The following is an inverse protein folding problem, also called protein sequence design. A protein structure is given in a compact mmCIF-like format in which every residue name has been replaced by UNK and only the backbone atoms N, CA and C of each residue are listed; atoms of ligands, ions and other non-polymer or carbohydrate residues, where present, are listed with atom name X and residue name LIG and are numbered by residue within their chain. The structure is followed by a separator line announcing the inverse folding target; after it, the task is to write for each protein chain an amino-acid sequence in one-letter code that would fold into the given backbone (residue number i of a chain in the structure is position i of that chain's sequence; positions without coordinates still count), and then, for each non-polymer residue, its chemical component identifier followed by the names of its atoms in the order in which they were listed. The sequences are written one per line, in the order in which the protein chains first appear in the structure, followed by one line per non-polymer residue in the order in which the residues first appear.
data_IF_062238844032
#
_entry.id   IF_062238844032
#
_cell.length_a   1.000
_cell.length_b   1.000
_cell.length_c   1.000
_cell.angle_alpha   90.00
_cell.angle_beta   90.00
_cell.angle_gamma   90.00
#
_symmetry.space_group_name_H-M   'P 1'
#
loop_
_entity.id
_entity.type
_entity.pdbx_description
1 polymer ?
#
# COMPACT_ATOMS: atom_id res chain seq x y z
N UNK A 1 -5.83 -15.04 -5.73
CA UNK A 1 -5.70 -13.83 -5.00
C UNK A 1 -5.40 -12.91 -5.69
N UNK A 2 -5.09 -11.81 -6.17
CA UNK A 2 -4.92 -10.52 -6.55
C UNK A 2 -3.68 -10.02 -5.71
N UNK A 3 -2.51 -9.87 -6.80
CA UNK A 3 -1.26 -9.04 -6.60
C UNK A 3 -2.01 -7.60 -5.36
N UNK A 4 -1.23 -7.26 -4.68
CA UNK A 4 -1.35 -6.60 -3.56
C UNK A 4 -2.84 -6.33 -3.35
N UNK A 5 -3.79 -7.01 -3.16
CA UNK A 5 -5.17 -7.08 -2.83
C UNK A 5 -5.80 -5.94 -1.50
N UNK A 6 -4.80 -6.26 -0.72
CA UNK A 6 -4.82 -5.24 0.85
C UNK A 6 -4.45 -3.63 0.29
N UNK A 7 -3.73 -3.20 -0.23
CA UNK A 7 -3.70 -2.09 -0.97
C UNK A 7 -5.18 -1.36 -0.90
N UNK A 8 -5.39 -1.94 -2.38
CA UNK A 8 -6.77 -1.48 -2.65
C UNK A 8 -7.72 -1.71 -1.44
N UNK A 9 -7.95 -3.23 -0.67
CA UNK A 9 -8.91 -2.76 0.36
C UNK A 9 -8.48 -1.52 1.95
N UNK A 10 -6.92 -1.65 1.83
CA UNK A 10 -7.41 -0.56 2.69
C UNK A 10 -7.45 1.06 2.05
N UNK A 11 -7.35 1.00 0.84
CA UNK A 11 -8.05 2.30 0.17
C UNK A 11 -9.24 2.49 0.15
N UNK A 12 -9.88 1.47 0.54
CA UNK A 12 -11.50 1.43 -0.06
C UNK A 12 -12.18 1.89 1.06
N UNK A 13 -11.54 1.25 2.55
CA UNK A 13 -11.77 1.03 3.86
C UNK A 13 -11.55 2.81 4.46
N UNK A 14 -10.31 3.54 3.92
CA UNK A 14 -10.03 5.00 4.02
C UNK A 14 -10.66 5.64 3.05
N UNK A 15 -11.81 5.79 2.73
CA UNK A 15 -12.54 6.40 1.12
C UNK A 15 -11.72 7.32 0.46
N UNK A 16 -10.42 6.64 0.07
CA UNK A 16 -9.77 7.56 -0.96
C UNK A 16 -9.90 7.07 -2.06
N UNK A 17 -9.76 7.75 -2.75
CA UNK A 17 -9.83 7.85 -4.85
C UNK A 17 -8.01 7.16 -4.98
N UNK A 18 -8.22 6.57 -5.91
CA UNK A 18 -6.74 6.42 -6.74
C UNK A 18 -5.84 7.40 -6.66
N UNK A 19 -6.64 8.94 -7.67
CA UNK A 19 -6.13 9.68 -7.30
C UNK A 19 -5.70 11.05 -6.12
N UNK A 20 -6.03 10.77 -5.23
CA UNK A 20 -5.88 10.99 -3.80
C UNK A 20 -4.45 10.34 -3.49
N UNK A 21 -4.55 9.34 -3.48
CA UNK A 21 -3.50 8.19 -2.90
C UNK A 21 -2.13 8.57 -3.38
N UNK A 22 -2.71 8.67 -4.87
CA UNK A 22 -1.23 9.01 -5.52
C UNK A 22 -0.75 10.44 -5.43
N UNK A 23 -1.80 10.85 -4.98
CA UNK A 23 -0.99 12.55 -4.64
C UNK A 23 -0.51 12.56 -3.59
N UNK A 24 -0.64 12.02 -2.11
CA UNK A 24 -0.03 11.07 -1.09
C UNK A 24 1.22 10.63 -1.45
N UNK A 25 1.26 9.82 -2.33
CA UNK A 25 2.40 8.98 -2.70
C UNK A 25 3.52 10.08 -3.62
N UNK A 26 3.26 11.21 -4.14
CA UNK A 26 3.83 11.66 -4.90
C UNK A 26 4.13 11.33 -6.39
N UNK A 27 2.75 10.47 -6.62
CA UNK A 27 2.94 9.66 -8.25
C UNK A 27 2.09 9.90 -8.71
N UNK A 28 1.56 9.47 -9.97
CA UNK A 28 0.44 9.82 -11.01
C UNK A 28 -0.60 8.50 -10.89
N UNK A 29 -1.92 8.97 -10.76
CA UNK A 29 -2.51 8.16 -10.37
C UNK A 29 -2.70 6.81 -11.66
N UNK A 30 -2.07 6.52 -12.64
CA UNK A 30 -1.72 5.94 -13.75
C UNK A 30 -0.68 4.90 -12.92
N UNK A 31 0.33 5.59 -12.46
CA UNK A 31 1.52 4.31 -11.85
C UNK A 31 0.32 3.79 -10.40
N UNK A 32 -0.38 4.45 -9.71
CA UNK A 32 -0.68 3.75 -8.71
C UNK A 32 -1.72 2.82 -9.27
N UNK A 33 -2.56 3.11 -9.98
CA UNK A 33 -3.13 2.12 -10.52
C UNK A 33 -2.74 1.03 -11.22
N UNK A 34 -1.11 0.44 -11.46
CA UNK A 34 -0.84 0.04 -12.11
C UNK A 34 -0.46 -1.27 -10.68
N UNK A 35 -0.10 -0.08 -10.08
CA UNK A 35 0.38 -1.32 -8.89
C UNK A 35 -0.58 -2.02 -7.83
N UNK A 36 -1.80 -1.49 -8.05
CA UNK A 36 -3.24 -1.81 -7.78
C UNK A 36 -3.70 -3.07 -8.37
N UNK A 37 -3.36 -2.84 -9.60
CA UNK A 37 -3.90 -3.63 -10.75
C UNK A 37 -3.11 -5.01 -10.64
N UNK A 38 -1.76 -4.87 -9.94
CA UNK A 38 -0.60 -5.82 -9.84
C UNK A 38 -0.06 -5.88 -11.72
N UNK A 39 0.00 -4.85 -12.17
CA UNK A 39 0.59 -5.34 -13.20
C UNK A 39 1.90 -4.59 -13.84
N UNK A 40 2.63 -4.00 -12.45
CA UNK A 40 3.12 -3.37 -12.31
C UNK A 40 4.09 -4.08 -10.54
N UNK A 41 5.36 -4.29 -10.68
CA UNK A 41 5.95 -4.64 -8.93
C UNK A 41 5.70 -2.92 -8.63
N UNK A 42 5.68 -2.84 -7.29
CA UNK A 42 5.21 -2.17 -6.53
C UNK A 42 7.05 -1.67 -5.57
N UNK A 43 7.21 -0.69 -6.08
CA UNK A 43 8.07 0.08 -5.70
C UNK A 43 8.86 0.34 -4.10
N UNK A 44 9.82 -0.16 -3.38
CA UNK A 44 9.92 0.53 -2.13
C UNK A 44 9.07 1.29 -1.42
N UNK A 45 9.57 2.19 -2.31
CA UNK A 45 9.26 3.88 -1.80
C UNK A 45 8.14 4.08 -1.72
N UNK A 46 7.00 3.33 -2.75
CA UNK A 46 5.88 3.44 -2.54
C UNK A 46 5.18 2.43 -1.64
N UNK A 47 5.92 1.57 -1.65
CA UNK A 47 5.27 0.30 -0.29
C UNK A 47 6.04 0.91 1.19
N UNK A 48 6.57 1.79 1.59
CA UNK A 48 7.26 2.18 2.82
C UNK A 48 6.17 3.48 2.66
N UNK A 49 5.97 4.55 2.35
CA UNK A 49 4.57 5.47 1.68
C UNK A 49 3.34 4.78 2.10
N UNK A 50 2.85 3.30 1.84
CA UNK A 50 1.33 2.75 1.95
C UNK A 50 1.78 2.48 3.09
N UNK A 51 2.49 2.05 3.79
CA UNK A 51 2.63 1.27 5.31
C UNK A 51 2.59 2.62 6.07
N UNK A 52 3.49 3.85 5.99
CA UNK A 52 3.23 4.89 6.85
C UNK A 52 2.02 5.28 6.41
N UNK A 53 1.40 5.82 5.41
CA UNK A 53 0.03 6.05 5.23
C UNK A 53 -0.83 5.38 6.35
N UNK A 54 -0.98 4.18 5.97
CA UNK A 54 -2.25 3.40 7.00
C UNK A 54 -1.53 2.47 8.56
N UNK A 55 -0.92 2.87 8.22
CA UNK A 55 0.11 2.58 10.07
C UNK A 55 -0.09 1.31 10.06
N UNK A 56 0.61 0.86 9.07
CA UNK A 56 0.25 -1.10 8.84
C UNK A 56 1.99 -1.35 8.69
N UNK A 57 2.62 -2.47 9.24
CA UNK A 57 3.72 -3.27 8.51
C UNK A 57 3.56 -3.59 7.43
N UNK A 58 4.52 -3.19 6.60
CA UNK A 58 5.02 -3.97 5.14
C UNK A 58 4.66 -5.29 4.57
N UNK A 59 5.14 -6.46 5.91
CA UNK A 59 4.81 -7.48 5.88
C UNK A 59 3.30 -7.75 5.51
N UNK A 60 2.57 -7.06 5.76
CA UNK A 60 1.13 -7.00 6.08
C UNK A 60 0.83 -6.57 4.71
N UNK A 61 1.50 -5.53 4.09
CA UNK A 61 0.43 -4.93 2.85
C UNK A 61 0.94 -6.26 1.83
N UNK A 62 2.00 -7.07 2.21
CA UNK A 62 2.47 -8.44 0.96
C UNK A 62 2.26 -9.68 1.42
N UNK A 63 1.00 -9.72 2.43
CA UNK A 63 0.70 -10.59 2.52
C UNK A 63 1.39 -12.12 3.35
N UNK A 64 2.26 -11.61 4.09
CA UNK A 64 3.30 -12.23 4.30
C UNK A 64 2.81 -12.44 6.21
N UNK A 65 1.92 -11.67 6.64
CA UNK A 65 1.43 -11.61 8.03
C UNK A 65 -0.04 -11.35 7.83
N UNK A 66 -0.85 -11.74 8.85
CA UNK A 66 -2.25 -10.87 9.09
C UNK A 66 -2.52 -10.00 10.51
N UNK A 67 -0.52 -10.41 10.70
CA UNK A 67 -0.98 -9.12 11.86
C UNK A 67 -0.65 -7.41 10.99
N UNK A 68 -1.70 -6.59 11.45
CA UNK A 68 -1.58 -5.36 10.66
C UNK A 68 -0.56 -4.41 11.36
N UNK A 69 -0.62 -4.27 12.79
CA UNK A 69 0.03 -3.72 13.73
C UNK A 69 1.44 -2.90 13.11
N UNK A 70 1.91 -1.83 13.22
CA UNK A 70 3.43 -1.74 12.97
C UNK A 70 4.13 -2.38 13.58
N UNK A 71 5.52 -3.02 13.43
CA UNK A 71 6.51 -4.04 14.08
C UNK A 71 7.12 -3.05 14.85
N UNK A 72 7.70 -3.48 16.38
CA UNK A 72 7.92 -2.83 17.20
C UNK A 72 9.47 -2.66 17.06
N UNK A 73 10.31 -1.26 17.08
CA UNK A 73 11.49 -1.01 16.71
C UNK A 73 12.76 -1.74 17.47
N UNK A 74 13.21 -2.41 16.35
CA UNK A 74 14.27 -3.10 17.25
C UNK A 74 15.86 -2.65 17.07
N UNK A 75 16.14 -1.75 18.00
CA UNK A 75 17.55 -1.07 18.35
C UNK A 75 18.84 -2.01 18.52
#
# INVERSE_FOLDING_TARGET
MKKYERIRNLREDSDLTQMELGKLLRISQRAYSHYEAGTRDISIGVLIGLADIYKVNVYYLLHRTDVKEMLPKVI
#
